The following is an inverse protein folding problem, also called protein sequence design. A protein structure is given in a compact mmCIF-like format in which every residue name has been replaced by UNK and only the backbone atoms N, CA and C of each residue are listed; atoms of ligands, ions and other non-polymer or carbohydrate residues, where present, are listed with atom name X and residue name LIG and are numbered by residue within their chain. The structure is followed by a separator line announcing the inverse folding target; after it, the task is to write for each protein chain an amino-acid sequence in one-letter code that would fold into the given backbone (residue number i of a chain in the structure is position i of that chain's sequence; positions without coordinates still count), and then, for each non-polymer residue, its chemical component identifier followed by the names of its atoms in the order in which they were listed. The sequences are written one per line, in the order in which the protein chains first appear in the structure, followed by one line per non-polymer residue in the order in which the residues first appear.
data_IF_259853574539
#
_entry.id   IF_259853574539
#
_cell.length_a   1.000
_cell.length_b   1.000
_cell.length_c   1.000
_cell.angle_alpha   90.00
_cell.angle_beta   90.00
_cell.angle_gamma   90.00
#
_symmetry.space_group_name_H-M   'P 1'
#
loop_
_entity.id
_entity.type
_entity.pdbx_description
1 polymer ?
#
# COMPACT_ATOMS: atom_id res chain seq x y z
N UNK A 1 -10.13 -11.50 -2.73
CA UNK A 1 -8.73 -10.81 -2.91
C UNK A 1 -8.47 -11.14 -4.28
N UNK A 2 -8.23 -10.03 -4.85
CA UNK A 2 -8.28 -9.95 -6.47
C UNK A 2 -6.75 -10.59 -6.47
N UNK A 3 -6.49 -11.72 -7.20
CA UNK A 3 -5.45 -12.57 -8.12
C UNK A 3 -4.12 -11.78 -8.36
N UNK A 4 -5.13 -10.93 -9.72
CA UNK A 4 -4.55 -9.91 -10.43
C UNK A 4 -3.64 -9.13 -9.89
N UNK A 5 -4.37 -8.09 -8.73
CA UNK A 5 -3.59 -7.55 -7.50
C UNK A 5 -2.35 -7.67 -7.42
N UNK A 6 -2.72 -9.02 -6.57
CA UNK A 6 -1.33 -9.27 -6.34
C UNK A 6 -0.47 -9.72 -6.62
N UNK A 7 -0.13 -10.91 -7.98
CA UNK A 7 0.34 -10.42 -8.92
C UNK A 7 1.23 -9.63 -9.80
N UNK A 8 0.67 -8.09 -9.22
CA UNK A 8 1.33 -7.37 -9.83
C UNK A 8 2.18 -6.40 -9.01
N UNK A 9 2.16 -6.99 -7.92
CA UNK A 9 3.26 -6.42 -6.45
C UNK A 9 4.74 -6.96 -6.80
N UNK A 10 5.24 -5.92 -6.54
CA UNK A 10 6.97 -6.03 -7.12
C UNK A 10 7.89 -5.32 -5.81
N UNK A 11 8.77 -6.00 -5.70
CA UNK A 11 9.87 -5.16 -4.14
C UNK A 11 10.65 -4.25 -5.33
N UNK A 12 11.38 -3.52 -4.33
CA UNK A 12 12.80 -3.08 -4.63
C UNK A 12 12.08 -1.84 -5.87
N UNK A 13 11.12 -1.46 -6.08
CA UNK A 13 10.36 -0.02 -6.80
C UNK A 13 9.87 0.93 -5.79
N UNK A 14 9.82 2.23 -6.33
CA UNK A 14 9.30 2.88 -5.67
C UNK A 14 7.43 2.73 -5.82
N UNK A 15 6.59 3.58 -4.72
CA UNK A 15 5.11 3.45 -4.81
C UNK A 15 4.96 4.24 -6.05
N UNK A 16 5.35 4.98 -7.09
CA UNK A 16 5.14 5.74 -8.34
C UNK A 16 5.43 4.64 -9.31
N UNK A 17 6.28 3.74 -9.31
CA UNK A 17 6.77 2.76 -9.78
C UNK A 17 6.07 1.74 -9.74
N UNK A 18 5.16 1.01 -8.91
CA UNK A 18 4.02 0.00 -8.47
C UNK A 18 3.12 0.57 -8.63
N UNK A 19 2.65 2.13 -8.62
CA UNK A 19 1.42 2.21 -8.96
C UNK A 19 1.30 2.15 -10.34
N UNK A 20 1.84 2.87 -11.18
CA UNK A 20 2.28 2.77 -12.91
C UNK A 20 1.83 1.16 -13.24
N UNK A 21 2.27 0.03 -12.56
CA UNK A 21 2.03 -1.23 -12.62
C UNK A 21 0.96 -1.78 -12.46
N UNK A 22 0.38 -1.23 -11.25
CA UNK A 22 -0.76 -2.34 -11.28
C UNK A 22 -2.06 -1.34 -11.63
N UNK A 23 -1.65 0.05 -12.65
CA UNK A 23 -2.57 0.34 -13.41
C UNK A 23 -2.80 0.19 -14.87
N UNK A 24 -1.98 -0.44 -15.27
CA UNK A 24 -1.62 -1.43 -16.39
C UNK A 24 -2.42 -2.88 -16.32
N UNK A 25 -2.29 -3.14 -14.63
CA UNK A 25 -3.11 -4.42 -14.65
C UNK A 25 -4.63 -4.25 -14.67
N UNK A 26 -4.95 -5.66 -15.20
CA UNK A 26 -6.60 -5.65 -15.18
C UNK A 26 -7.29 -7.05 -14.24
N UNK A 27 -8.11 -7.27 -14.17
CA UNK A 27 -9.09 -8.28 -13.62
C UNK A 27 -10.70 -8.40 -14.03
N UNK A 28 -10.89 -9.29 -15.39
CA UNK A 28 -11.80 -9.68 -15.52
C UNK A 28 -12.19 -8.92 -17.26
N UNK A 29 -11.03 -8.40 -17.64
CA UNK A 29 -10.99 -7.28 -18.59
C UNK A 29 -11.27 -5.72 -18.06
N UNK A 30 -11.28 -5.56 -17.03
CA UNK A 30 -11.43 -4.11 -16.06
C UNK A 30 -10.02 -3.63 -15.55
N UNK A 31 -9.52 -3.03 -16.28
CA UNK A 31 -8.92 -2.09 -15.74
C UNK A 31 -8.57 -1.43 -14.19
N UNK A 32 -7.89 -1.56 -13.07
CA UNK A 32 -7.47 -0.73 -11.48
C UNK A 32 -7.65 0.59 -12.15
N UNK A 33 -8.36 1.26 -11.17
CA UNK A 33 -8.35 2.68 -11.15
C UNK A 33 -7.97 2.90 -9.47
N UNK A 34 -6.46 3.36 -9.75
CA UNK A 34 -5.66 3.83 -8.41
C UNK A 34 -5.71 5.29 -8.02
N UNK A 35 -5.69 5.29 -6.87
CA UNK A 35 -5.90 6.79 -6.04
C UNK A 35 -4.53 6.39 -5.24
N UNK A 36 -3.93 7.83 -4.86
CA UNK A 36 -2.91 8.30 -3.65
C UNK A 36 -4.13 9.44 -2.65
N UNK A 37 -3.66 8.73 -1.44
CA UNK A 37 -4.17 9.54 -0.40
C UNK A 37 -3.69 10.69 -0.37
N UNK A 38 -3.76 12.12 0.09
CA UNK A 38 -3.20 12.95 0.10
C UNK A 38 -2.39 13.19 1.06
N UNK A 39 -1.95 12.52 2.18
CA UNK A 39 -0.89 12.34 2.96
C UNK A 39 -0.06 11.26 2.06
N UNK A 40 -0.12 10.61 1.66
CA UNK A 40 0.54 9.61 0.93
C UNK A 40 1.37 10.03 -0.24
N UNK A 41 1.25 11.15 -0.89
CA UNK A 41 1.67 12.12 -2.09
C UNK A 41 3.61 12.02 -1.75
N UNK A 42 3.47 12.39 -0.32
CA UNK A 42 5.06 12.59 -0.03
C UNK A 42 5.39 11.78 0.41
N UNK A 43 5.29 10.09 -0.17
CA UNK A 43 5.81 9.03 0.03
C UNK A 43 6.06 8.17 -1.02
N UNK A 44 5.19 8.83 -1.90
CA UNK A 44 5.15 7.70 -3.40
C UNK A 44 6.63 7.47 -3.50
N UNK A 45 7.71 8.23 -3.47
CA UNK A 45 9.09 7.92 -3.28
C UNK A 45 9.98 6.89 -2.71
N UNK A 46 8.89 6.06 -1.78
CA UNK A 46 9.72 5.16 -1.02
C UNK A 46 9.52 3.67 -1.49
N UNK A 47 10.87 3.23 -1.68
CA UNK A 47 11.04 2.06 -1.95
C UNK A 47 9.86 0.61 -1.43
N UNK A 48 9.22 -0.28 -2.60
CA UNK A 48 8.38 -1.29 -1.84
C UNK A 48 9.37 -2.35 -1.22
N UNK A 49 9.15 -2.54 0.19
CA UNK A 49 10.66 -3.38 0.49
C UNK A 49 9.55 -4.97 1.08
N UNK A 50 8.61 -4.71 1.42
CA UNK A 50 7.30 -6.43 2.10
C UNK A 50 6.19 -5.56 1.45
N UNK A 51 5.29 -7.21 1.31
CA UNK A 51 3.86 -6.20 2.04
C UNK A 51 3.07 -7.79 2.70
N UNK A 52 1.97 -7.62 3.09
CA UNK A 52 1.25 -9.01 3.53
C UNK A 52 -0.35 -8.56 2.96
N UNK A 53 -1.09 -9.30 3.30
CA UNK A 53 -2.47 -10.11 2.44
C UNK A 53 -3.24 -8.46 3.85
N UNK A 54 -4.03 -7.95 3.40
CA UNK A 54 -5.01 -7.17 4.56
C UNK A 54 -5.82 -8.21 5.19
N UNK A 55 -6.73 -7.45 6.28
CA UNK A 55 -7.41 -8.29 7.46
C UNK A 55 -8.75 -8.77 6.40
N UNK A 56 -8.99 -9.96 6.40
CA UNK A 56 -10.23 -10.25 6.15
C UNK A 56 -11.68 -9.70 5.96
N UNK A 57 -11.55 -8.96 6.62
CA UNK A 57 -13.05 -7.99 7.58
C UNK A 57 -12.73 -6.99 7.33
N UNK A 58 -11.63 -6.55 6.67
CA UNK A 58 -11.17 -4.75 5.99
C UNK A 58 -11.46 -4.61 4.39
N UNK A 59 -11.69 -3.53 4.10
CA UNK A 59 -11.35 -3.08 3.12
C UNK A 59 -10.26 -3.07 2.18
N UNK A 60 -9.08 -3.23 3.50
CA UNK A 60 -8.05 -2.84 3.05
C UNK A 60 -7.24 -4.40 2.47
N UNK A 61 -6.87 -4.53 0.76
CA UNK A 61 -6.12 -5.44 0.39
C UNK A 61 -5.02 -6.15 0.79
N UNK A 62 -3.79 -4.55 0.42
CA UNK A 62 -2.64 -4.85 0.90
C UNK A 62 -2.18 -4.29 2.29
N UNK A 63 -1.34 -4.52 3.23
CA UNK A 63 -0.35 -4.05 3.69
C UNK A 63 1.03 -3.82 3.45
N UNK A 64 1.75 -2.90 2.98
CA UNK A 64 3.01 -2.34 2.52
C UNK A 64 4.21 -2.01 3.42
N UNK A 65 5.43 -2.64 3.26
CA UNK A 65 6.58 -1.53 4.20
C UNK A 65 7.02 -0.82 3.11
N UNK A 66 7.51 0.32 2.74
CA UNK A 66 8.24 1.64 2.54
C UNK A 66 9.16 2.31 3.13
N UNK A 67 10.42 2.06 2.72
CA UNK A 67 11.61 2.56 2.84
C UNK A 67 11.60 3.93 2.10
N UNK A 68 12.46 4.95 2.49
CA UNK A 68 12.98 5.99 1.74
C UNK A 68 14.02 5.94 1.04
N UNK A 69 14.88 6.64 0.79
CA UNK A 69 15.72 5.87 -0.71
C UNK A 69 17.26 6.25 0.41
N UNK A 70 17.21 7.04 1.66
CA UNK A 70 18.23 7.14 2.03
C UNK A 70 18.05 6.02 3.42
N UNK A 71 17.57 5.56 3.55
CA UNK A 71 17.37 4.44 4.29
C UNK A 71 17.21 4.21 5.47
N UNK A 72 16.40 5.67 6.03
CA UNK A 72 16.98 6.59 7.60
C UNK A 72 15.15 6.20 7.72
N UNK A 73 14.25 6.09 7.12
CA UNK A 73 12.62 6.00 7.81
C UNK A 73 11.62 4.70 6.30
N UNK A 74 11.53 4.09 7.23
CA UNK A 74 10.34 3.02 7.48
C UNK A 74 9.09 3.59 7.38
N UNK A 75 8.02 3.08 6.59
CA UNK A 75 6.41 3.30 6.60
C UNK A 75 5.88 2.54 5.91
N UNK A 76 4.43 2.57 6.47
CA UNK A 76 3.45 1.62 6.32
C UNK A 76 2.37 2.53 5.58
N UNK A 77 2.45 1.86 4.75
CA UNK A 77 1.10 2.09 3.58
C UNK A 77 -0.21 0.89 3.19
N UNK A 78 -1.17 1.52 3.25
CA UNK A 78 -2.33 0.29 2.83
C UNK A 78 -2.77 0.41 1.58
N UNK A 79 -2.69 -0.67 0.65
CA UNK A 79 -3.66 -0.31 -0.54
C UNK A 79 -5.05 -0.82 -0.11
N UNK A 80 -6.34 0.03 -0.20
CA UNK A 80 -7.44 -0.31 0.07
C UNK A 80 -8.35 -0.17 -0.94
N UNK A 81 -9.50 -0.94 -0.47
CA UNK A 81 -10.38 -1.27 -2.41
C UNK A 81 -11.55 -0.48 -1.97
N UNK A 82 -11.66 0.86 -2.45
CA UNK A 82 -12.79 2.36 -2.20
C UNK A 82 -13.75 2.05 -3.17
N UNK A 83 -13.64 1.14 -4.06
CA UNK A 83 -15.06 1.02 -5.04
C UNK A 83 -15.01 -0.10 -5.75
N UNK A 84 -15.31 -0.67 -6.82
CA UNK A 84 -15.57 -1.70 -8.05
C UNK A 84 -14.10 -1.39 -8.50
N UNK A 85 -12.91 -2.06 -8.75
CA UNK A 85 -11.49 -2.12 -9.16
C UNK A 85 -11.12 -0.55 -8.45
N UNK A 86 -11.38 -0.28 -7.72
CA UNK A 86 -10.64 0.86 -7.60
C UNK A 86 -9.77 1.17 -5.85
N UNK A 87 -8.91 1.60 -5.78
CA UNK A 87 -7.93 0.95 -5.09
C UNK A 87 -7.10 2.42 -4.63
N UNK A 88 -6.95 2.84 -3.56
CA UNK A 88 -6.27 4.16 -2.65
C UNK A 88 -5.16 3.32 -2.03
N UNK A 89 -3.98 4.49 -2.30
CA UNK A 89 -2.84 4.19 -1.37
C UNK A 89 -2.81 5.01 -0.08
N UNK A 90 -2.85 4.76 1.11
CA UNK A 90 -2.80 5.55 2.28
C UNK A 90 -1.52 5.34 3.00
N UNK A 91 -1.02 5.92 3.70
CA UNK A 91 -0.05 6.23 4.68
C UNK A 91 -0.07 6.20 6.08
N UNK A 92 0.42 5.28 7.06
CA UNK A 92 0.86 5.28 8.29
C UNK A 92 1.56 6.31 8.43
N UNK A 93 1.48 7.46 9.41
CA UNK A 93 2.51 8.93 8.82
C UNK A 93 3.94 8.88 10.10
N UNK A 94 3.23 7.47 10.94
CA UNK A 94 4.57 7.34 12.29
C UNK A 94 5.69 6.12 11.54
N UNK A 95 6.57 7.01 11.74
CA UNK A 95 7.86 5.67 10.92
C UNK A 95 7.78 4.60 12.25
N UNK A 96 8.88 3.54 11.34
CA UNK A 96 9.01 2.77 12.77
C UNK A 96 10.15 1.87 12.23
N UNK A 97 11.08 1.42 13.28
CA UNK A 97 12.23 0.91 13.05
C UNK A 97 12.57 -1.06 12.15
N UNK A 98 11.29 -1.16 12.40
CA UNK A 98 11.50 -3.06 11.56
C UNK A 98 11.16 -2.75 10.24
N UNK A 99 11.83 -2.95 9.73
CA UNK A 99 11.85 -2.59 7.79
C UNK A 99 11.14 -3.87 7.39
N UNK A 100 10.89 -4.91 8.03
CA UNK A 100 10.45 -6.43 6.92
C UNK A 100 9.04 -6.51 7.35
N UNK A 101 8.66 -6.31 8.33
CA UNK A 101 7.46 -6.43 8.99
C UNK A 101 6.06 -5.70 8.64
N UNK A 102 5.55 -5.32 7.62
CA UNK A 102 4.57 -4.69 7.67
C UNK A 102 3.01 -4.42 8.61
N UNK A 103 3.20 -5.39 9.80
CA UNK A 103 2.55 -5.86 10.97
C UNK A 103 2.92 -5.87 12.04
N UNK A 104 4.40 -5.04 11.76
CA UNK A 104 5.55 -5.17 13.27
C UNK A 104 4.53 -4.30 14.02
N UNK A 105 4.66 -5.49 15.82
CA UNK A 105 3.65 -4.57 16.85
C UNK A 105 4.30 -3.12 17.13
N UNK A 106 3.27 -2.22 17.40
CA UNK A 106 3.81 -1.09 17.76
C UNK A 106 2.90 0.36 16.76
N UNK A 107 2.71 -0.22 15.68
CA UNK A 107 1.30 0.71 14.57
C UNK A 107 -0.05 0.09 15.07
N UNK A 108 -0.51 1.59 15.74
CA UNK A 108 -1.88 1.34 16.25
C UNK A 108 -2.56 0.89 14.25
N UNK A 109 -3.56 0.08 14.32
CA UNK A 109 -4.58 -0.07 14.04
C UNK A 109 -5.03 1.31 13.44
N UNK A 110 -5.17 2.03 12.76
CA UNK A 110 -5.69 3.52 12.22
C UNK A 110 -7.00 2.99 12.92
N UNK A 111 -7.20 3.30 14.05
CA UNK A 111 -8.73 3.75 14.87
C UNK A 111 -9.20 5.31 14.50
N UNK A 112 -10.10 4.95 14.29
CA UNK A 112 -10.97 6.24 13.68
C UNK A 112 -10.61 7.01 12.16
N UNK A 113 -10.90 6.12 11.10
CA UNK A 113 -12.28 7.01 10.20
C UNK A 113 -13.83 7.68 11.23
N UNK A 114 -13.63 8.26 12.03
CA UNK A 114 -14.93 8.51 12.32
C UNK A 114 -15.67 9.62 11.68
N UNK A 115 -16.88 8.65 11.49
CA UNK A 115 -17.83 9.91 10.29
C UNK A 115 -18.02 11.61 10.41
#
# INVERSE_FOLDING_TARGET
MSEALGTALVKGVTFTQLLGKLGAASEGGRPFVLRVEERAKAYVDHIVESWTDGPPSSDVAFVLSGRDRDDQLWRRFTLSQVGPWTYELGVFPTPFPNAQDPLAPGVPPSSSRRR
#
